data_IF_859467195816
#
_entry.id   IF_859467195816
#
_cell.length_a   1.000
_cell.length_b   1.000
_cell.length_c   1.000
_cell.angle_alpha   90.00
_cell.angle_beta   90.00
_cell.angle_gamma   90.00
#
_symmetry.space_group_name_H-M   'P 1'
#
loop_
_entity.id
_entity.type
_entity.pdbx_description
1 polymer ?
#
# COMPACT_ATOMS: atom_id res chain seq x y z
N UNK A 1 7.43 -24.02 -4.09
CA UNK A 1 7.57 -22.64 -4.12
C UNK A 1 6.26 -22.18 -2.82
N UNK A 2 6.73 -21.29 -1.78
CA UNK A 2 5.47 -21.03 -1.18
C UNK A 2 4.60 -19.91 -1.66
N UNK A 3 3.49 -19.59 -1.20
CA UNK A 3 2.65 -18.73 -1.63
C UNK A 3 2.51 -17.51 -1.10
N UNK A 4 2.61 -16.45 -1.04
CA UNK A 4 2.39 -15.37 -0.44
C UNK A 4 1.21 -14.66 -0.78
N UNK A 5 0.21 -14.30 0.26
CA UNK A 5 -0.69 -13.33 -0.13
C UNK A 5 -0.52 -11.59 0.33
N UNK A 6 -0.98 -11.03 -0.66
CA UNK A 6 -0.42 -9.34 -0.36
C UNK A 6 -1.61 -8.43 -0.41
N UNK A 7 -1.62 -7.83 0.30
CA UNK A 7 -3.31 -6.19 0.18
C UNK A 7 -2.71 -5.49 -0.22
N UNK A 8 -2.95 -4.92 -1.57
CA UNK A 8 -2.40 -4.31 -2.11
C UNK A 8 -3.37 -3.02 -1.36
N UNK A 9 -2.27 -2.00 -1.07
CA UNK A 9 -2.55 -0.58 -0.78
C UNK A 9 -2.49 0.69 -2.27
N UNK A 10 -1.56 0.39 -2.70
CA UNK A 10 -1.49 1.56 -3.65
C UNK A 10 -1.29 0.74 -4.84
N UNK A 11 -2.16 1.17 -6.40
CA UNK A 11 -2.14 0.13 -7.30
C UNK A 11 -0.66 0.90 -8.20
N UNK A 12 -0.52 0.70 -9.30
CA UNK A 12 0.87 0.67 -10.13
C UNK A 12 0.36 1.41 -10.76
N UNK A 13 1.23 2.79 -10.93
CA UNK A 13 1.24 4.13 -11.78
C UNK A 13 0.75 4.89 -11.00
N UNK A 14 0.22 5.08 -9.48
CA UNK A 14 -0.58 5.43 -8.84
C UNK A 14 0.61 6.78 -8.13
N UNK A 15 0.01 8.18 -7.83
CA UNK A 15 0.70 9.16 -7.28
C UNK A 15 -0.14 9.28 -6.15
N UNK A 16 -1.27 8.76 -5.89
CA UNK A 16 -1.80 8.61 -4.44
C UNK A 16 -1.26 7.56 -3.54
N UNK A 17 -0.57 7.56 -2.22
CA UNK A 17 0.09 7.36 -1.22
C UNK A 17 -1.21 6.87 -0.72
N UNK A 18 -1.93 5.96 -0.59
CA UNK A 18 -2.60 5.04 0.17
C UNK A 18 -1.73 4.25 1.47
N UNK A 19 -2.88 4.49 2.78
CA UNK A 19 -2.09 3.00 3.53
C UNK A 19 -3.36 2.71 4.15
N UNK A 20 -3.50 1.13 4.83
CA UNK A 20 -4.59 0.83 5.58
C UNK A 20 -4.18 0.46 6.70
N UNK A 21 -5.55 1.45 7.54
CA UNK A 21 -5.09 1.45 9.26
C UNK A 21 -5.70 0.57 9.65
N UNK A 22 -4.98 -0.21 10.34
CA UNK A 22 -5.27 -1.34 10.81
C UNK A 22 -6.48 -0.86 12.57
N UNK A 23 -6.26 0.17 12.86
CA UNK A 23 -7.39 0.52 13.57
C UNK A 23 -8.36 0.59 13.52
N UNK A 24 -8.55 1.49 12.22
CA UNK A 24 -10.21 1.61 11.89
C UNK A 24 -10.75 0.64 10.77
N UNK A 25 -10.00 -0.18 10.34
CA UNK A 25 -9.96 -1.05 9.10
C UNK A 25 -10.55 -0.25 7.70
N UNK A 26 -10.07 0.97 8.03
CA UNK A 26 -10.08 1.48 6.30
C UNK A 26 -8.67 1.95 5.78
N UNK A 27 -9.37 2.24 4.63
CA UNK A 27 -8.07 2.95 3.56
C UNK A 27 -8.34 4.05 3.31
N UNK A 28 -7.10 5.21 3.81
CA UNK A 28 -6.75 6.26 3.86
C UNK A 28 -5.89 6.90 3.33
N UNK A 29 -5.76 8.16 2.79
CA UNK A 29 -4.91 9.35 2.14
C UNK A 29 -3.26 9.28 3.02
N UNK A 30 -2.92 9.12 2.98
CA UNK A 30 -1.82 9.47 4.18
C UNK A 30 -1.32 10.84 2.95
N UNK A 31 -1.05 10.56 1.93
CA UNK A 31 -0.69 11.89 0.87
C UNK A 31 -0.73 11.07 -0.43
N UNK A 32 -0.68 12.92 -1.30
CA UNK A 32 0.10 12.88 -3.00
C UNK A 32 1.36 12.92 -3.14
N UNK A 33 1.99 12.40 -3.89
CA UNK A 33 3.28 12.38 -4.28
C UNK A 33 3.94 13.60 -4.94
N UNK A 34 4.90 14.09 -4.39
CA UNK A 34 5.00 15.66 -5.48
C UNK A 34 5.74 14.96 -6.72
N UNK A 35 5.67 16.09 -8.02
CA UNK A 35 6.41 16.10 -9.14
C UNK A 35 5.62 14.70 -10.09
N UNK A 36 6.27 14.02 -10.63
CA UNK A 36 5.57 12.54 -11.89
C UNK A 36 6.28 11.75 -11.02
N UNK A 37 6.39 11.22 -10.12
CA UNK A 37 6.69 10.46 -8.85
C UNK A 37 5.24 9.33 -9.17
N UNK A 38 5.45 8.53 -9.24
CA UNK A 38 4.46 6.86 -9.35
C UNK A 38 5.25 5.74 -8.66
N UNK A 39 4.13 5.17 -8.11
CA UNK A 39 4.31 3.81 -8.03
C UNK A 39 5.06 2.83 -8.85
N UNK A 40 6.04 2.53 -9.37
CA UNK A 40 6.19 1.55 -10.24
C UNK A 40 5.95 -0.18 -10.36
N UNK A 41 5.06 -0.13 -9.26
CA UNK A 41 4.49 -1.73 -8.87
C UNK A 41 3.60 -1.54 -7.94
N UNK A 42 2.52 -2.72 -7.74
CA UNK A 42 1.50 -2.56 -6.82
C UNK A 42 2.07 -3.04 -5.42
N UNK A 43 1.65 -1.85 -4.31
CA UNK A 43 2.41 -1.80 -3.20
C UNK A 43 1.32 -1.96 -1.98
N UNK A 44 1.72 -2.80 -1.40
CA UNK A 44 1.04 -2.97 0.04
C UNK A 44 1.48 -4.24 1.17
N UNK A 45 0.89 -4.64 2.24
CA UNK A 45 1.21 -5.56 2.60
C UNK A 45 0.69 -6.90 3.11
N UNK A 46 2.06 -7.67 3.74
CA UNK A 46 1.35 -9.21 4.24
C UNK A 46 1.02 -9.39 5.33
N UNK A 47 -0.90 -9.42 5.36
CA UNK A 47 -1.15 -9.92 6.32
C UNK A 47 -0.93 -10.17 7.71
N UNK A 48 -0.25 -11.32 7.97
CA UNK A 48 0.45 -11.93 8.91
C UNK A 48 1.96 -11.55 9.32
N UNK A 49 2.78 -10.25 9.17
CA UNK A 49 3.73 -10.20 9.28
C UNK A 49 3.89 -9.16 9.86
N UNK A 50 5.20 -9.15 10.98
CA UNK A 50 4.99 -8.08 12.11
C UNK A 50 5.69 -6.60 11.16
N UNK A 51 4.86 -5.57 11.44
CA UNK A 51 4.96 -4.54 10.85
C UNK A 51 5.32 -3.24 12.33
N UNK A 52 6.06 -2.68 12.07
CA UNK A 52 6.24 -1.81 13.43
C UNK A 52 6.30 -0.66 13.26
#
# INVERSE_FOLDING_TARGET
MKKIDVKIEIQKNSRIKYEYNRKTKEIEVDRILRGDFVYPCNYGFIPEALDW
#
